data_IF_211388544838
#
_entry.id   IF_211388544838
#
_cell.length_a   1.000
_cell.length_b   1.000
_cell.length_c   1.000
_cell.angle_alpha   90.00
_cell.angle_beta   90.00
_cell.angle_gamma   90.00
#
_symmetry.space_group_name_H-M   'P 1'
#
loop_
_entity.id
_entity.type
_entity.pdbx_description
1 polymer ?
#
# COMPACT_ATOMS: atom_id res chain seq x y z
N UNK A 1 20.41 -1.90 13.37
CA UNK A 1 21.73 -2.54 13.41
C UNK A 1 21.23 -3.48 13.61
N UNK A 2 21.92 -4.49 13.21
CA UNK A 2 22.26 -6.23 14.05
C UNK A 2 23.05 -6.16 15.28
N UNK A 3 22.26 -6.36 15.93
CA UNK A 3 22.97 -6.91 17.36
C UNK A 3 22.62 -8.04 18.22
N UNK A 4 23.42 -8.68 18.88
CA UNK A 4 23.57 -10.34 19.38
C UNK A 4 22.94 -9.96 20.40
N UNK A 5 21.86 -10.39 20.78
CA UNK A 5 21.55 -10.83 22.32
C UNK A 5 21.06 -12.45 22.95
N UNK A 6 21.55 -12.04 23.73
CA UNK A 6 21.93 -13.74 24.52
C UNK A 6 20.21 -14.56 24.31
N UNK A 7 20.52 -15.72 23.81
CA UNK A 7 18.69 -16.03 23.86
C UNK A 7 18.57 -16.53 24.87
N UNK A 8 16.99 -16.14 25.27
CA UNK A 8 16.52 -16.31 26.51
C UNK A 8 15.79 -17.97 27.17
N UNK A 9 16.07 -18.37 25.42
CA UNK A 9 15.36 -20.06 25.36
C UNK A 9 16.85 -21.12 24.87
N UNK A 10 16.59 -22.18 25.42
CA UNK A 10 17.28 -23.26 24.98
C UNK A 10 16.37 -23.95 24.72
N UNK A 11 16.14 -24.69 23.02
CA UNK A 11 16.07 -24.90 22.07
C UNK A 11 16.56 -26.33 22.72
N UNK A 12 15.53 -27.28 22.85
CA UNK A 12 15.61 -28.68 23.45
C UNK A 12 16.23 -29.58 22.04
N UNK A 13 16.24 -28.64 21.15
CA UNK A 13 16.70 -29.83 19.66
C UNK A 13 17.79 -29.47 19.43
N UNK A 14 18.18 -28.71 19.99
CA UNK A 14 19.75 -27.55 19.48
C UNK A 14 21.02 -28.77 19.59
N UNK A 15 20.95 -29.85 19.59
CA UNK A 15 22.28 -31.03 19.43
C UNK A 15 21.65 -31.70 17.88
N UNK A 16 20.77 -31.55 17.38
CA UNK A 16 20.44 -32.22 16.27
C UNK A 16 21.02 -31.86 15.24
N UNK A 17 21.02 -30.32 14.88
CA UNK A 17 21.29 -29.80 13.57
C UNK A 17 22.76 -29.59 13.68
N UNK A 18 23.89 -29.36 14.92
CA UNK A 18 25.30 -29.27 14.64
C UNK A 18 25.22 -27.98 14.81
N UNK A 19 24.07 -27.06 15.58
CA UNK A 19 24.63 -25.82 16.12
C UNK A 19 25.47 -25.21 17.15
N UNK A 20 26.15 -24.61 17.00
CA UNK A 20 26.92 -23.81 18.35
C UNK A 20 26.06 -23.72 19.77
N UNK A 21 26.91 -24.47 20.74
CA UNK A 21 25.90 -24.62 22.16
C UNK A 21 25.49 -23.40 22.45
N UNK A 22 25.36 -22.23 22.08
CA UNK A 22 24.38 -20.99 22.49
C UNK A 22 24.15 -20.52 21.34
N UNK A 23 22.68 -20.24 20.88
CA UNK A 23 22.27 -19.85 19.75
C UNK A 23 21.84 -18.25 20.04
N UNK A 24 22.73 -17.40 19.17
CA UNK A 24 22.80 -16.17 19.05
C UNK A 24 21.51 -15.45 18.64
N UNK A 25 21.09 -15.13 19.27
CA UNK A 25 19.46 -14.11 18.86
C UNK A 25 20.04 -13.05 18.14
N UNK A 26 19.65 -12.37 16.99
CA UNK A 26 19.87 -11.59 15.72
C UNK A 26 18.92 -10.39 15.96
N UNK A 27 19.24 -9.45 16.11
CA UNK A 27 18.15 -8.13 16.63
C UNK A 27 17.87 -7.46 15.47
N UNK A 28 17.26 -7.50 14.54
CA UNK A 28 17.11 -6.18 13.31
C UNK A 28 15.85 -4.99 13.91
N UNK A 29 17.05 -3.79 13.81
CA UNK A 29 16.09 -2.66 14.26
C UNK A 29 15.99 -1.96 13.15
N UNK A 30 15.32 -0.98 13.54
CA UNK A 30 14.87 0.56 12.20
C UNK A 30 14.19 -0.04 11.26
N UNK A 31 13.89 -0.74 11.54
CA UNK A 31 12.23 -1.02 10.58
C UNK A 31 11.04 0.01 10.60
N UNK A 32 10.46 0.59 9.28
CA UNK A 32 9.75 1.18 9.08
C UNK A 32 8.64 0.88 9.90
N UNK A 33 7.57 1.02 10.51
CA UNK A 33 6.09 0.81 10.98
C UNK A 33 5.33 -0.23 9.90
N UNK A 34 4.19 -1.36 10.50
CA UNK A 34 3.79 -2.00 9.68
C UNK A 34 2.76 -1.44 8.55
N UNK A 35 2.07 -1.26 7.83
CA UNK A 35 0.78 -0.52 7.36
C UNK A 35 0.14 -0.72 8.73
N UNK A 36 -0.31 -1.35 9.19
CA UNK A 36 -1.28 -1.23 10.21
C UNK A 36 -1.25 -0.33 11.32
N UNK A 37 0.06 -0.58 11.23
CA UNK A 37 0.63 0.37 12.73
C UNK A 37 0.55 1.81 12.05
N UNK A 38 1.04 1.94 11.08
CA UNK A 38 0.51 3.45 10.21
C UNK A 38 -0.49 4.18 10.09
N UNK A 39 -1.79 2.81 9.72
CA UNK A 39 -2.69 3.12 9.82
C UNK A 39 -3.37 3.72 10.98
N UNK A 40 -3.43 3.43 11.77
CA UNK A 40 -3.41 3.67 13.35
C UNK A 40 -3.24 5.02 13.45
N UNK A 41 -1.67 5.15 13.61
CA UNK A 41 -1.32 6.50 13.88
C UNK A 41 -1.63 7.25 12.86
N UNK A 42 -1.87 7.26 11.71
CA UNK A 42 -2.21 8.33 10.43
C UNK A 42 -3.56 9.08 10.78
N UNK A 43 -4.22 7.63 10.98
CA UNK A 43 -6.52 7.43 11.19
C UNK A 43 -6.30 8.68 12.64
N UNK A 44 -5.37 7.95 13.44
CA UNK A 44 -5.38 9.22 14.93
C UNK A 44 -5.05 10.42 14.72
N UNK A 45 -4.19 10.76 13.93
CA UNK A 45 -3.28 12.21 13.61
C UNK A 45 -4.51 13.15 13.00
N UNK A 46 -5.22 12.01 11.78
CA UNK A 46 -6.20 12.96 10.65
C UNK A 46 -7.21 13.64 11.96
N UNK A 47 -7.67 12.60 13.21
CA UNK A 47 -8.81 13.04 13.75
C UNK A 47 -10.26 12.49 12.96
N UNK A 48 -10.26 11.98 12.76
CA UNK A 48 -11.49 10.88 12.14
C UNK A 48 -12.28 10.25 12.99
N UNK A 49 -13.23 11.24 13.70
CA UNK A 49 -14.05 11.07 14.45
C UNK A 49 -15.37 10.55 14.35
N UNK A 50 -16.36 10.41 15.39
CA UNK A 50 -17.57 10.04 15.02
C UNK A 50 -18.82 10.66 14.06
N UNK A 51 -18.38 12.13 14.34
CA UNK A 51 -19.09 13.36 13.44
C UNK A 51 -18.71 12.94 11.75
N UNK A 52 -17.58 13.00 11.78
CA UNK A 52 -17.04 12.51 10.43
C UNK A 52 -17.77 11.49 9.87
N UNK A 53 -17.39 10.31 10.58
CA UNK A 53 -18.18 8.80 10.11
C UNK A 53 -20.00 8.85 9.77
N UNK A 54 -20.43 9.62 10.68
CA UNK A 54 -21.66 9.95 10.51
C UNK A 54 -22.22 10.51 9.27
N UNK A 55 -21.33 11.84 9.38
CA UNK A 55 -21.88 12.44 8.00
C UNK A 55 -21.21 11.93 6.68
N UNK A 56 -20.60 11.73 6.33
CA UNK A 56 -19.79 9.93 5.36
C UNK A 56 -20.67 9.07 5.63
N UNK A 57 -21.49 8.57 6.54
CA UNK A 57 -22.06 7.40 6.17
C UNK A 57 -23.62 7.83 5.34
N UNK A 58 -23.93 9.28 5.83
CA UNK A 58 -25.33 9.68 5.21
C UNK A 58 -24.96 10.31 3.94
N UNK A 59 -23.79 10.31 3.20
CA UNK A 59 -23.51 10.04 1.55
C UNK A 59 -23.28 9.24 0.99
N UNK A 60 -22.95 7.95 1.66
CA UNK A 60 -22.91 6.97 0.75
C UNK A 60 -23.42 6.52 -0.12
N UNK A 61 -24.79 6.70 0.18
CA UNK A 61 -25.65 6.20 -1.50
C UNK A 61 -25.52 7.23 -2.48
N UNK A 62 -25.58 8.62 -1.92
CA UNK A 62 -25.28 9.51 -3.37
C UNK A 62 -24.23 9.40 -3.87
N UNK A 63 -23.15 9.12 -3.11
CA UNK A 63 -21.63 8.75 -3.87
C UNK A 63 -21.68 7.48 -4.69
N UNK A 64 -22.08 6.28 -4.24
CA UNK A 64 -22.32 4.78 -4.97
C UNK A 64 -22.95 4.97 -6.38
N UNK A 65 -24.37 5.62 -5.87
CA UNK A 65 -25.62 5.81 -7.42
C UNK A 65 -24.49 6.52 -8.66
N UNK A 66 -23.67 7.48 -8.27
CA UNK A 66 -22.75 7.39 -9.60
C UNK A 66 -21.19 7.07 -9.16
N UNK A 67 -21.09 6.04 -9.12
CA UNK A 67 -19.92 5.30 -8.78
C UNK A 67 -19.45 4.59 -9.89
N UNK A 68 -20.15 4.43 -10.31
CA UNK A 68 -20.10 4.06 -12.21
C UNK A 68 -19.33 5.36 -13.17
N UNK A 69 -19.61 5.98 -12.79
CA UNK A 69 -19.40 7.40 -13.64
C UNK A 69 -17.96 8.06 -13.33
N UNK A 70 -17.59 7.81 -12.17
CA UNK A 70 -16.04 8.74 -11.26
C UNK A 70 -15.21 7.26 -11.76
N UNK A 71 -15.45 5.71 -11.91
CA UNK A 71 -14.57 5.05 -12.52
C UNK A 71 -14.44 5.07 -13.54
N UNK A 72 -15.36 5.25 -14.90
CA UNK A 72 -14.94 5.79 -15.81
C UNK A 72 -14.84 6.72 -16.28
N UNK A 73 -15.47 7.88 -15.66
CA UNK A 73 -14.69 9.70 -16.01
C UNK A 73 -13.26 9.70 -15.33
N UNK A 74 -12.98 8.83 -14.48
CA UNK A 74 -11.25 9.26 -13.97
C UNK A 74 -10.32 8.57 -14.85
N UNK A 75 -10.61 7.48 -15.80
CA UNK A 75 -9.99 6.90 -16.66
C UNK A 75 -9.99 7.58 -18.30
N UNK A 76 -11.20 8.00 -17.98
CA UNK A 76 -11.59 9.25 -19.51
C UNK A 76 -10.73 10.39 -19.49
N UNK A 77 -10.52 10.55 -18.22
CA UNK A 77 -9.66 11.80 -18.22
C UNK A 77 -7.97 11.37 -17.71
N UNK A 78 -7.66 10.29 -17.28
CA UNK A 78 -5.82 9.96 -17.40
C UNK A 78 -5.67 9.64 -18.94
N UNK A 79 -6.72 9.54 -19.79
CA UNK A 79 -6.68 8.89 -21.55
C UNK A 79 -6.41 10.36 -22.11
N UNK A 80 -7.21 12.02 -21.47
CA UNK A 80 -6.99 12.58 -22.20
C UNK A 80 -5.58 13.64 -22.43
N UNK A 81 -4.90 13.20 -20.44
CA UNK A 81 -3.62 13.73 -20.45
C UNK A 81 -2.26 12.96 -21.22
N UNK A 82 -1.76 13.48 -22.00
CA UNK A 82 -0.77 12.83 -22.73
C UNK A 82 0.15 12.13 -22.04
N UNK A 83 0.94 12.26 -21.04
CA UNK A 83 1.83 11.82 -19.82
C UNK A 83 1.23 10.66 -19.71
N UNK A 84 0.05 10.75 -18.72
CA UNK A 84 -0.69 9.41 -18.11
C UNK A 84 -0.83 8.64 -19.57
N UNK A 85 -1.17 9.05 -20.72
CA UNK A 85 -1.44 8.16 -21.71
C UNK A 85 -0.39 6.84 -22.27
N UNK A 86 0.66 7.75 -22.48
CA UNK A 86 2.15 7.02 -22.59
C UNK A 86 2.53 6.41 -21.38
N UNK A 87 2.34 6.54 -19.86
CA UNK A 87 2.53 5.36 -19.11
C UNK A 87 1.83 4.01 -19.12
N UNK A 88 0.78 4.14 -19.74
CA UNK A 88 -0.78 3.48 -19.48
C UNK A 88 -0.24 2.43 -21.18
N UNK A 89 0.52 3.27 -21.95
CA UNK A 89 0.34 2.64 -23.01
C UNK A 89 -0.70 2.99 -24.27
N UNK A 90 -1.83 3.85 -24.02
CA UNK A 90 -2.79 4.19 -24.61
C UNK A 90 -2.53 5.04 -25.69
N UNK A 91 -1.45 5.43 -25.99
CA UNK A 91 -1.25 6.83 -26.86
C UNK A 91 -2.01 6.38 -28.32
N UNK A 92 -2.53 5.50 -28.43
CA UNK A 92 -3.44 5.29 -29.60
C UNK A 92 -4.71 5.19 -29.57
N UNK A 93 -4.89 5.34 -28.04
CA UNK A 93 -6.51 4.50 -27.68
C UNK A 93 -6.09 3.43 -26.21
N UNK A 94 -7.11 3.66 -25.44
CA UNK A 94 -6.90 2.33 -24.29
C UNK A 94 -6.94 0.87 -25.71
N UNK A 95 -6.46 -0.07 -24.65
CA UNK A 95 -6.47 -1.76 -24.67
C UNK A 95 -7.83 -2.12 -24.23
N UNK A 96 -8.57 -2.70 -24.53
CA UNK A 96 -10.32 -2.85 -23.77
C UNK A 96 -10.14 -3.74 -22.35
N UNK A 97 -9.16 -4.41 -22.62
CA UNK A 97 -8.88 -4.80 -21.71
C UNK A 97 -8.25 -5.02 -20.24
N UNK A 98 -6.99 -4.25 -20.79
CA UNK A 98 -6.80 -3.51 -20.16
C UNK A 98 -7.40 -2.55 -19.16
N UNK A 99 -8.17 -1.65 -19.82
CA UNK A 99 -8.79 -0.90 -19.76
C UNK A 99 -10.16 -1.17 -18.84
N UNK A 100 -10.78 -2.34 -18.80
CA UNK A 100 -11.78 -3.44 -17.98
C UNK A 100 -10.32 -3.93 -16.52
N UNK A 101 -9.71 -4.09 -16.60
CA UNK A 101 -8.93 -4.86 -15.51
C UNK A 101 -9.00 -3.12 -14.61
N UNK A 102 -8.31 -2.21 -14.96
CA UNK A 102 -8.18 -1.07 -14.63
C UNK A 102 -9.46 -0.50 -13.79
N UNK A 103 -10.64 -0.47 -14.58
CA UNK A 103 -11.93 -0.15 -14.19
C UNK A 103 -12.35 -1.10 -12.87
N UNK A 104 -12.31 -2.65 -12.74
CA UNK A 104 -12.29 -3.25 -11.86
C UNK A 104 -11.66 -2.98 -11.19
N UNK A 105 -10.22 -2.87 -10.82
CA UNK A 105 -9.01 -2.24 -9.62
C UNK A 105 -10.13 -1.35 -9.01
N UNK A 106 -10.06 -0.45 -9.44
CA UNK A 106 -10.98 0.94 -9.10
C UNK A 106 -12.11 0.61 -8.31
N UNK A 107 -13.13 -0.28 -9.29
CA UNK A 107 -14.49 -0.26 -8.63
C UNK A 107 -14.16 -0.78 -7.23
N UNK A 108 -13.39 -1.85 -6.63
CA UNK A 108 -13.28 -2.82 -5.86
C UNK A 108 -12.65 -1.66 -4.89
N UNK A 109 -11.58 -0.79 -4.84
CA UNK A 109 -11.47 0.05 -3.79
C UNK A 109 -12.44 1.21 -3.88
N UNK A 110 -13.05 1.30 -4.61
CA UNK A 110 -14.46 2.54 -4.90
C UNK A 110 -15.42 2.08 -3.46
N UNK A 111 -15.69 0.58 -3.48
CA UNK A 111 -16.70 0.23 -3.13
C UNK A 111 -16.10 -0.35 -1.47
N UNK A 112 -14.93 -1.03 -1.23
CA UNK A 112 -14.24 -0.55 -0.08
C UNK A 112 -14.30 1.02 0.80
N UNK A 113 -14.10 1.69 0.45
CA UNK A 113 -13.83 2.79 0.89
C UNK A 113 -15.06 3.56 0.96
N UNK A 114 -16.59 3.48 0.66
CA UNK A 114 -17.90 4.01 0.48
C UNK A 114 -18.44 2.74 1.32
N UNK A 115 -18.01 1.24 1.70
CA UNK A 115 -17.92 0.58 2.58
C UNK A 115 -17.36 1.18 3.85
N UNK A 116 -16.71 2.26 4.04
CA UNK A 116 -15.73 2.49 5.52
C UNK A 116 -15.35 1.73 5.91
N UNK A 117 -14.84 1.01 5.04
CA UNK A 117 -13.67 -0.49 5.44
C UNK A 117 -12.34 0.37 6.17
N UNK A 118 -12.25 0.24 7.22
CA UNK A 118 -11.22 0.96 7.52
C UNK A 118 -10.42 -0.02 8.47
N UNK A 119 -10.42 -1.58 8.44
CA UNK A 119 -9.37 -2.84 8.58
C UNK A 119 -8.16 -2.45 8.38
N UNK A 120 -7.24 -3.59 9.16
CA UNK A 120 -5.97 -3.69 9.09
C UNK A 120 -5.66 -4.35 7.53
N UNK A 121 -6.33 -5.02 7.15
CA UNK A 121 -6.53 -5.48 5.45
C UNK A 121 -6.15 -4.68 4.86
N UNK A 122 -7.50 -3.53 4.47
CA UNK A 122 -7.37 -2.91 3.66
C UNK A 122 -6.04 -1.77 3.92
N UNK A 123 -5.49 -1.48 4.83
CA UNK A 123 -4.26 -0.61 5.26
C UNK A 123 -3.21 -1.86 4.49
N UNK A 124 -2.94 -3.14 4.56
CA UNK A 124 -2.22 -3.36 3.73
C UNK A 124 -2.48 -3.57 2.01
N UNK A 125 -3.60 -3.54 1.94
CA UNK A 125 -4.04 -3.62 0.52
C UNK A 125 -4.08 -2.35 -0.37
N UNK A 126 -3.42 -1.20 0.74
CA UNK A 126 -3.47 0.34 -0.04
C UNK A 126 -2.23 0.53 -0.09
N UNK A 127 -1.58 -0.07 0.95
CA UNK A 127 0.22 -0.18 0.58
C UNK A 127 0.93 -0.72 -0.50
N UNK A 128 0.27 -2.18 -1.05
CA UNK A 128 0.44 -3.03 -1.99
C UNK A 128 0.07 -2.47 -3.70
N UNK A 129 -0.93 -1.66 -3.32
CA UNK A 129 -1.26 -0.45 -4.44
C UNK A 129 -0.45 0.23 -4.67
N UNK A 130 -0.10 0.52 -3.72
CA UNK A 130 1.42 2.31 -3.57
C UNK A 130 2.92 1.16 -4.79
N UNK A 131 2.63 -0.19 -3.80
CA UNK A 131 3.85 -0.97 -4.77
C UNK A 131 3.30 -0.83 -6.39
N UNK A 132 2.36 -1.73 -6.40
CA UNK A 132 2.05 -1.75 -7.79
C UNK A 132 2.08 -0.37 -8.98
N UNK A 133 1.82 0.87 -8.24
CA UNK A 133 2.12 1.84 -8.73
C UNK A 133 3.69 2.10 -8.90
N UNK A 134 4.48 2.00 -7.99
CA UNK A 134 6.04 1.88 -8.53
C UNK A 134 6.47 1.01 -9.41
N UNK A 135 6.05 0.27 -9.98
CA UNK A 135 6.28 -0.44 -10.96
C UNK A 135 6.22 -2.13 -10.60
N UNK A 136 6.21 -2.04 -9.11
CA UNK A 136 6.05 -3.88 -8.95
C UNK A 136 5.05 -4.54 -8.84
N UNK A 137 4.00 -4.53 -10.02
CA UNK A 137 2.61 -5.30 -10.19
C UNK A 137 3.46 -5.80 -11.69
N UNK A 138 2.30 -6.83 -12.14
CA UNK A 138 2.36 -7.64 -13.36
C UNK A 138 3.41 -7.36 -14.58
N UNK A 139 2.72 -5.77 -14.61
CA UNK A 139 2.82 -5.18 -15.89
C UNK A 139 3.66 -4.17 -15.64
N UNK A 140 4.70 -3.98 -15.04
CA UNK A 140 6.16 -3.39 -14.60
C UNK A 140 6.12 -1.89 -14.85
N UNK A 141 4.59 -1.04 -14.57
CA UNK A 141 4.53 -0.25 -15.28
C UNK A 141 4.44 1.02 -13.70
N UNK A 142 5.84 1.74 -14.02
CA UNK A 142 6.00 2.63 -13.00
C UNK A 142 4.84 3.73 -13.53
N UNK A 143 4.43 4.64 -12.40
CA UNK A 143 3.54 5.69 -12.18
C UNK A 143 3.97 6.87 -11.64
N UNK A 144 4.77 7.76 -11.95
CA UNK A 144 5.15 9.06 -11.70
C UNK A 144 4.07 8.86 -10.00
N UNK A 145 5.02 9.39 -9.12
CA UNK A 145 4.02 9.71 -7.55
C UNK A 145 3.16 10.87 -7.71
N UNK A 146 3.66 11.78 -8.51
CA UNK A 146 2.31 13.24 -8.57
C UNK A 146 1.19 12.74 -9.51
N UNK A 147 0.99 11.85 -10.42
CA UNK A 147 0.06 11.45 -10.90
C UNK A 147 -1.27 10.56 -9.64
N UNK A 148 -0.22 9.59 -9.14
CA UNK A 148 -1.13 8.93 -7.40
C UNK A 148 -1.89 10.44 -6.54
N UNK A 149 -1.32 10.86 -6.17
CA UNK A 149 -1.56 12.15 -5.28
C UNK A 149 -2.59 13.16 -6.05
N UNK A 150 -2.77 13.01 -7.50
CA UNK A 150 -2.85 14.03 -7.95
C UNK A 150 -4.52 13.52 -8.45
N UNK A 151 -4.71 12.15 -8.57
CA UNK A 151 -5.67 11.08 -9.03
C UNK A 151 -6.29 11.20 -7.18
N UNK A 152 -6.36 11.13 -6.25
CA UNK A 152 -6.66 11.05 -5.11
C UNK A 152 -7.90 12.35 -4.73
N UNK A 153 -7.12 13.70 -5.29
CA UNK A 153 -7.47 14.71 -5.25
C UNK A 153 -8.59 15.10 -6.57
N UNK A 154 -8.53 14.36 -7.52
CA UNK A 154 -9.45 14.32 -8.09
C UNK A 154 -11.15 13.27 -8.13
N UNK A 155 -10.51 12.36 -7.20
CA UNK A 155 -11.66 11.48 -6.62
C UNK A 155 -12.32 12.24 -5.27
N UNK A 156 -11.43 13.31 -4.91
CA UNK A 156 -12.51 13.83 -3.14
C UNK A 156 -13.24 15.54 -4.40
N UNK A 157 -12.58 16.21 -5.06
CA UNK A 157 -12.89 17.12 -6.52
C UNK A 157 -14.99 16.25 -6.63
N UNK A 158 -14.06 14.65 -7.31
CA UNK A 158 -15.59 14.62 -7.90
C UNK A 158 -16.45 14.27 -6.75
N UNK A 159 -16.36 13.78 -5.53
CA UNK A 159 -17.30 13.49 -4.27
C UNK A 159 -17.70 14.94 -3.97
N UNK A 160 -16.92 15.39 -3.74
CA UNK A 160 -18.26 17.16 -3.58
C UNK A 160 -18.79 17.47 -4.88
N UNK A 161 -18.52 17.01 -6.20
CA UNK A 161 -19.46 17.41 -7.27
C UNK A 161 -20.69 16.81 -7.04
N UNK A 162 -20.50 15.26 -6.87
CA UNK A 162 -21.64 14.24 -6.97
C UNK A 162 -22.60 14.90 -5.68
N UNK A 163 -21.94 15.47 -4.16
CA UNK A 163 -23.02 15.54 -2.86
C UNK A 163 -23.42 16.58 -3.77
N UNK A 164 -23.24 17.76 -3.85
CA UNK A 164 -23.22 19.40 -4.41
C UNK A 164 -24.58 18.84 -5.47
N UNK A 165 -24.79 17.72 -6.13
CA UNK A 165 -25.84 17.11 -7.15
C UNK A 165 -26.76 16.87 -6.61
N UNK A 166 -26.55 15.60 -5.74
CA UNK A 166 -27.33 14.58 -5.42
C UNK A 166 -28.00 15.14 -4.00
N UNK A 167 -27.47 16.06 -3.11
CA UNK A 167 -28.09 16.66 -2.49
C UNK A 167 -27.83 18.12 -1.89
N UNK A 168 -28.74 18.68 -2.28
CA UNK A 168 -28.40 20.77 -2.83
C UNK A 168 -28.83 20.91 -1.41
N UNK A 169 -27.84 21.83 -0.87
CA UNK A 169 -28.60 22.34 0.67
C UNK A 169 -28.19 21.55 1.36
N UNK A 170 -27.60 20.26 1.52
CA UNK A 170 -27.59 19.62 2.49
C UNK A 170 -26.66 20.03 3.53
N UNK A 171 -27.40 20.26 4.84
CA UNK A 171 -25.91 20.84 5.85
C UNK A 171 -24.99 19.92 6.09
N UNK A 172 -25.21 18.29 5.91
CA UNK A 172 -24.43 17.32 6.80
C UNK A 172 -22.99 17.14 5.30
N UNK A 173 -23.17 17.64 4.49
CA UNK A 173 -21.86 18.12 2.78
C UNK A 173 -20.80 18.57 3.83
N UNK A 174 -21.00 19.76 4.06
CA UNK A 174 -19.03 20.15 4.80
C UNK A 174 -18.71 18.88 5.39
N UNK A 175 -19.30 18.43 6.61
CA UNK A 175 -18.49 17.82 7.72
C UNK A 175 -18.27 15.92 6.68
N UNK A 176 -19.38 15.88 6.13
CA UNK A 176 -19.43 14.91 5.08
C UNK A 176 -17.30 14.90 4.31
N UNK A 177 -17.36 15.58 3.52
CA UNK A 177 -16.25 16.29 2.48
C UNK A 177 -15.38 16.37 3.42
N UNK A 178 -15.27 17.33 4.54
CA UNK A 178 -14.08 17.12 5.65
C UNK A 178 -13.46 15.65 6.18
N UNK A 179 -14.99 14.65 6.52
CA UNK A 179 -14.30 12.90 6.58
C UNK A 179 -13.88 12.48 5.36
N UNK A 180 -14.31 12.74 4.18
CA UNK A 180 -13.64 11.90 3.14
C UNK A 180 -12.29 12.68 3.16
N UNK A 181 -11.89 13.60 2.60
CA UNK A 181 -10.68 14.65 2.61
C UNK A 181 -9.75 13.55 3.55
N UNK A 182 -10.36 13.63 5.00
CA UNK A 182 -9.50 12.97 5.69
C UNK A 182 -8.80 11.38 5.41
N UNK A 183 -10.41 10.44 5.20
CA UNK A 183 -9.92 9.48 4.94
C UNK A 183 -9.24 9.22 3.36
N UNK A 184 -9.60 9.94 2.16
CA UNK A 184 -8.89 9.71 1.11
C UNK A 184 -6.89 10.52 1.44
N UNK A 185 -6.51 11.54 2.42
CA UNK A 185 -5.33 11.30 2.67
C UNK A 185 -4.44 10.55 3.35
N UNK A 186 -5.47 9.20 4.03
CA UNK A 186 -5.30 8.71 4.90
C UNK A 186 -4.85 7.03 3.60
N UNK A 187 -5.79 6.77 2.36
CA UNK A 187 -5.19 6.41 1.39
C UNK A 187 -4.33 6.53 0.80
N UNK A 188 -4.00 7.35 0.28
CA UNK A 188 -2.69 8.31 -0.34
C UNK A 188 -1.63 8.24 0.17
N UNK A 189 -1.52 8.63 2.06
CA UNK A 189 -0.68 8.18 2.56
C UNK A 189 0.04 6.66 2.45
N UNK A 190 -0.89 5.75 2.76
CA UNK A 190 -0.36 4.36 2.74
C UNK A 190 -0.13 4.07 1.49
N UNK A 191 -0.61 4.58 0.43
CA UNK A 191 -0.06 4.23 -0.78
C UNK A 191 1.48 4.99 -1.22
N UNK A 192 1.58 5.88 -0.59
CA UNK A 192 3.19 6.42 -0.81
C UNK A 192 3.77 5.82 0.10
N UNK A 193 3.56 5.19 1.15
CA UNK A 193 4.22 4.46 1.79
C UNK A 193 5.13 2.95 1.38
N UNK A 194 3.71 2.26 0.70
CA UNK A 194 3.97 1.75 -0.09
C UNK A 194 4.88 1.72 -1.78
N UNK A 195 4.90 2.60 -2.14
CA UNK A 195 5.52 3.53 -3.15
C UNK A 195 7.06 3.50 -2.84
N UNK A 196 7.56 4.25 -1.73
CA UNK A 196 8.66 4.23 -1.14
C UNK A 196 9.19 3.18 -0.65
N UNK A 197 8.70 2.30 -0.31
CA UNK A 197 9.28 0.84 -0.07
C UNK A 197 9.51 0.23 -1.46
N UNK A 198 8.50 0.08 -2.85
CA UNK A 198 9.43 -0.26 -3.62
C UNK A 198 10.24 0.18 -4.37
N UNK A 199 10.67 2.01 -4.66
CA UNK A 199 11.65 2.93 -4.91
C UNK A 199 12.35 2.27 -4.15
N UNK A 200 12.88 2.03 -2.61
CA UNK A 200 13.61 1.87 -2.21
C UNK A 200 14.29 0.48 -1.87
N UNK A 201 13.80 -0.28 -2.29
CA UNK A 201 14.42 -1.88 -2.92
C UNK A 201 15.24 -1.72 -4.36
N UNK A 202 14.27 -0.89 -4.76
CA UNK A 202 15.08 -0.95 -6.12
C UNK A 202 16.29 -0.11 -6.47
N UNK A 203 16.65 0.84 -5.63
CA UNK A 203 17.69 1.53 -5.23
C UNK A 203 19.25 1.21 -5.11
N UNK A 204 20.57 1.44 -5.37
CA UNK A 204 21.40 1.22 -5.91
C UNK A 204 22.54 0.86 -6.29
N UNK A 205 23.92 0.18 -6.41
CA UNK A 205 24.69 0.19 -7.97
C UNK A 205 24.32 -1.02 -8.31
N UNK A 206 24.26 -2.07 -7.63
CA UNK A 206 24.52 -3.71 -8.18
C UNK A 206 22.90 -4.34 -7.51
N UNK A 207 22.58 -5.52 -8.25
CA UNK A 207 21.49 -6.21 -7.72
C UNK A 207 21.84 -7.59 -7.22
N UNK A 208 21.18 -7.84 -6.03
CA UNK A 208 21.44 -8.93 -5.26
C UNK A 208 19.80 -9.89 -5.28
N UNK A 209 20.20 -10.94 -5.88
CA UNK A 209 18.65 -11.79 -5.61
C UNK A 209 18.54 -12.45 -4.25
N UNK A 210 17.58 -12.51 -3.67
CA UNK A 210 17.28 -13.33 -2.62
C UNK A 210 16.22 -14.42 -2.94
N UNK A 211 16.50 -15.54 -2.74
CA UNK A 211 15.61 -16.56 -2.50
C UNK A 211 14.73 -16.71 -1.38
N UNK A 212 13.25 -16.96 -2.23
CA UNK A 212 12.61 -16.91 -1.03
C UNK A 212 11.74 -18.44 -0.83
N UNK A 213 11.61 -18.75 -0.01
CA UNK A 213 11.53 -20.37 0.70
C UNK A 213 9.71 -20.12 1.68
N UNK A 214 9.42 -21.41 2.21
CA UNK A 214 7.93 -21.51 2.82
C UNK A 214 6.93 -20.64 2.55
N UNK A 215 6.29 -20.26 3.34
CA UNK A 215 4.82 -19.77 3.42
C UNK A 215 5.25 -18.03 2.67
N UNK A 216 6.47 -17.66 2.97
CA UNK A 216 6.80 -16.17 2.15
C UNK A 216 6.52 -16.08 0.73
N UNK A 217 6.87 -17.55 -0.38
CA UNK A 217 7.26 -18.06 -1.94
C UNK A 217 5.68 -17.71 -2.08
N UNK A 218 4.84 -18.54 -1.48
CA UNK A 218 3.18 -18.15 -1.65
C UNK A 218 2.35 -16.69 -1.82
N UNK A 219 3.33 -15.81 -0.40
CA UNK A 219 2.84 -14.37 0.07
C UNK A 219 3.26 -13.34 -1.32
N UNK A 220 4.20 -13.82 -2.06
CA UNK A 220 5.07 -12.99 -2.94
C UNK A 220 5.06 -13.43 -3.92
N UNK A 221 4.53 -14.62 -4.45
CA UNK A 221 3.82 -14.78 -5.97
C UNK A 221 5.26 -15.47 -6.55
N UNK A 222 5.90 -15.78 -5.84
CA UNK A 222 7.77 -15.79 -6.79
C UNK A 222 8.35 -16.74 -5.65
N UNK A 223 9.50 -17.31 -5.90
CA UNK A 223 10.64 -17.90 -5.64
C UNK A 223 11.71 -16.91 -5.39
N UNK A 224 12.22 -15.93 -5.90
CA UNK A 224 13.03 -14.83 -5.84
C UNK A 224 12.41 -13.23 -5.84
N UNK A 225 13.09 -12.51 -4.93
CA UNK A 225 13.10 -10.88 -4.99
C UNK A 225 14.41 -10.80 -5.45
N UNK A 226 14.09 -10.05 -6.37
CA UNK A 226 15.45 -8.79 -6.65
C UNK A 226 15.74 -7.43 -5.51
N UNK A 227 16.50 -7.24 -5.42
CA UNK A 227 16.79 -5.89 -4.63
C UNK A 227 18.42 -5.37 -5.08
N UNK A 228 18.23 -3.72 -4.69
CA UNK A 228 19.38 -3.10 -5.45
C UNK A 228 20.12 -2.54 -4.73
N UNK A 229 21.49 -2.56 -4.30
CA UNK A 229 22.29 -2.11 -2.95
C UNK A 229 23.15 -1.01 -3.30
N UNK A 230 23.70 -0.52 -2.54
CA UNK A 230 24.94 0.50 -2.93
C UNK A 230 26.20 -0.25 -2.54
N UNK A 231 27.11 0.16 -3.33
CA UNK A 231 28.91 -0.45 -3.20
C UNK A 231 28.93 -0.06 -1.54
N UNK A 232 29.18 -1.38 -0.93
CA UNK A 232 29.63 -1.52 0.60
C UNK A 232 28.45 -1.76 1.26
N UNK A 233 27.40 -1.86 0.93
CA UNK A 233 26.03 -2.48 1.67
C UNK A 233 26.20 -3.44 2.75
N UNK A 234 26.03 -3.64 4.07
CA UNK A 234 25.66 -4.40 5.08
C UNK A 234 24.75 -5.51 4.65
N UNK A 235 24.82 -6.34 5.12
CA UNK A 235 23.46 -7.71 5.19
C UNK A 235 21.97 -6.82 5.93
N UNK A 236 22.58 -6.61 7.31
CA UNK A 236 21.64 -5.10 7.64
C UNK A 236 20.80 -3.90 7.10
N UNK A 237 21.46 -3.81 6.16
CA UNK A 237 20.89 -2.91 5.09
C UNK A 237 20.04 -3.26 3.84
N UNK A 238 20.33 -5.01 3.50
CA UNK A 238 19.35 -5.71 2.83
C UNK A 238 18.45 -6.21 3.01
N UNK A 239 18.39 -6.63 4.47
CA UNK A 239 17.36 -7.13 5.38
C UNK A 239 16.18 -6.20 5.70
N UNK A 240 16.40 -4.52 6.15
CA UNK A 240 16.17 -3.71 5.98
C UNK A 240 15.04 -3.33 5.25
N UNK A 241 15.92 -3.58 4.02
CA UNK A 241 15.42 -3.24 2.41
C UNK A 241 14.12 -3.96 2.30
N UNK A 242 14.49 -5.43 2.45
CA UNK A 242 13.41 -6.81 2.61
C UNK A 242 12.23 -6.30 3.05
N UNK A 243 12.19 -6.34 4.19
CA UNK A 243 11.37 -6.42 5.66
C UNK A 243 10.81 -5.40 5.18
N UNK A 244 11.06 -4.08 4.72
CA UNK A 244 9.69 -2.82 4.82
C UNK A 244 9.55 -2.86 3.58
N UNK A 245 9.42 -3.58 2.48
CA UNK A 245 9.16 -3.93 1.31
C UNK A 245 8.19 -4.80 1.49
N UNK A 246 8.36 -6.17 2.29
CA UNK A 246 7.31 -7.24 2.47
C UNK A 246 6.43 -6.87 3.82
N UNK A 247 6.85 -5.85 4.24
CA UNK A 247 5.77 -5.07 5.52
C UNK A 247 4.68 -6.20 6.17
N UNK A 248 4.98 -7.74 6.25
CA UNK A 248 3.87 -8.26 6.65
C UNK A 248 4.11 -8.26 7.95
N UNK A 249 3.12 -8.52 8.85
CA UNK A 249 3.01 -8.42 10.33
C UNK A 249 3.32 -9.89 10.87
N UNK A 250 2.67 -10.31 10.29
CA UNK A 250 3.11 -12.11 10.36
C UNK A 250 4.30 -12.55 10.14
N UNK A 251 5.40 -11.87 9.47
CA UNK A 251 6.87 -11.88 8.94
C UNK A 251 7.58 -11.73 9.98
N UNK A 252 7.36 -10.37 10.66
CA UNK A 252 7.92 -9.59 11.88
C UNK A 252 7.43 -9.92 13.23
N UNK A 253 6.03 -10.21 13.61
CA UNK A 253 5.84 -10.83 14.69
C UNK A 253 5.86 -13.18 14.91
N UNK A 254 6.91 -13.70 14.10
CA UNK A 254 7.13 -15.16 14.23
C UNK A 254 8.39 -15.08 13.65
N UNK A 255 9.31 -14.47 14.05
CA UNK A 255 10.74 -14.42 14.21
C UNK A 255 11.09 -15.29 15.62
N UNK A 256 10.00 -15.19 16.82
CA UNK A 256 10.40 -15.97 17.83
C UNK A 256 9.89 -17.63 17.68
N UNK A 257 9.34 -17.16 16.70
CA UNK A 257 8.86 -18.83 16.81
C UNK A 257 9.27 -19.12 15.83
N UNK A 258 10.22 -18.89 14.91
CA UNK A 258 11.11 -19.87 14.05
C UNK A 258 12.44 -20.38 14.12
N UNK A 259 12.80 -20.07 15.40
CA UNK A 259 14.09 -21.13 16.28
C UNK A 259 14.08 -21.82 17.36
#
# INVERSE_FOLDING_TARGET
>A
MIKTVPAAVVDPFTHLNGQLEKPLAWELTGLSPTPEEEWQRMRSFLGLDQADLAAMVETVEPLFKRGHELVVGNYDYLLKHHDTAVILGWEQGADPVHLAERRRFFTVWLARTLGLDLSDDFARYLFRAGQIHAGHGPRQTHVPELYVTGAISLVNATFARFLAEEMPGAAVIPTALAGWNKLLSLHLHMMLLGYHSALALDSGDFRVKAAIFGKMRALMGGPELSLALPTGATMALALRKLFNYLNFAQIRGNMDSLI
#
